data_IF_643813940245
#
_entry.id   IF_643813940245
#
_cell.length_a   1.000
_cell.length_b   1.000
_cell.length_c   1.000
_cell.angle_alpha   90.00
_cell.angle_beta   90.00
_cell.angle_gamma   90.00
#
_symmetry.space_group_name_H-M   'P 1'
#
loop_
_entity.id
_entity.type
_entity.pdbx_description
1 polymer ?
#
# COMPACT_ATOMS: atom_id res chain seq x y z
N UNK A 1 27.88 -3.76 5.06
CA UNK A 1 26.77 -3.99 6.07
C UNK A 1 25.46 -3.97 6.06
N UNK A 2 25.42 -5.14 6.55
CA UNK A 2 23.91 -5.50 6.59
C UNK A 2 22.84 -4.36 7.72
N UNK A 3 22.22 -3.47 7.04
CA UNK A 3 21.51 -2.64 8.01
C UNK A 3 20.51 -2.78 7.76
N UNK A 4 19.75 -3.57 8.83
CA UNK A 4 18.41 -4.28 9.28
C UNK A 4 17.93 -3.03 9.82
N UNK A 5 17.02 -2.17 9.08
CA UNK A 5 16.43 -0.61 10.04
C UNK A 5 14.98 -1.43 9.79
N UNK A 6 14.68 -1.81 11.49
CA UNK A 6 12.98 -2.59 11.58
C UNK A 6 12.75 -0.76 12.56
N UNK A 7 11.52 -0.70 12.61
CA UNK A 7 10.70 0.85 13.31
C UNK A 7 9.35 0.05 13.58
N UNK A 8 9.26 -0.09 14.92
CA UNK A 8 7.86 -0.02 15.27
C UNK A 8 7.03 0.50 15.47
N UNK A 9 5.46 1.28 15.56
CA UNK A 9 4.98 2.23 15.73
C UNK A 9 3.80 1.34 16.50
N UNK A 10 4.03 1.73 17.97
CA UNK A 10 3.50 1.04 18.89
C UNK A 10 1.39 1.25 19.29
N UNK A 11 1.37 2.40 18.90
CA UNK A 11 -0.24 2.96 18.54
C UNK A 11 -0.94 2.26 17.39
N UNK A 12 -0.38 2.13 16.46
CA UNK A 12 -0.98 1.05 15.33
C UNK A 12 -0.43 -0.46 15.39
N UNK A 13 0.42 -0.77 15.99
CA UNK A 13 0.55 -2.08 16.15
C UNK A 13 1.49 -2.63 14.53
N UNK A 14 2.13 -0.98 13.88
CA UNK A 14 2.73 -1.78 12.22
C UNK A 14 4.40 -2.00 12.80
N UNK A 15 4.96 -2.92 12.08
CA UNK A 15 6.39 -2.52 12.51
C UNK A 15 6.94 -2.79 11.11
N UNK A 16 7.99 -1.81 10.51
CA UNK A 16 8.07 -1.84 9.15
C UNK A 16 9.58 -1.90 9.29
N UNK A 17 9.99 -2.79 8.27
CA UNK A 17 11.38 -3.59 8.55
C UNK A 17 11.85 -3.39 6.75
N UNK A 18 13.48 -2.97 6.48
CA UNK A 18 14.17 -3.01 5.59
C UNK A 18 15.48 -3.42 5.44
N UNK A 19 15.81 -3.90 4.14
CA UNK A 19 17.22 -4.43 4.31
C UNK A 19 17.65 -5.89 4.48
N UNK A 20 15.92 -6.69 4.67
CA UNK A 20 16.19 -8.10 4.86
C UNK A 20 16.30 -9.24 3.57
N UNK A 21 15.20 -8.41 2.62
CA UNK A 21 14.89 -9.20 1.38
C UNK A 21 15.34 -8.18 -0.06
N UNK A 22 15.08 -8.84 -1.02
CA UNK A 22 15.17 -8.15 -2.47
C UNK A 22 15.85 -6.54 -2.52
N UNK A 23 17.45 -7.13 -1.79
CA UNK A 23 18.18 -6.09 -1.80
C UNK A 23 18.89 -5.19 -3.35
N UNK A 24 18.66 -6.27 -4.43
CA UNK A 24 18.61 -5.58 -6.01
C UNK A 24 17.52 -4.59 -6.34
N UNK A 25 16.28 -4.69 -5.49
CA UNK A 25 15.19 -3.62 -5.64
C UNK A 25 16.05 -1.75 -5.71
N UNK A 26 15.12 -0.95 -6.46
CA UNK A 26 15.60 0.45 -5.66
C UNK A 26 15.48 0.50 -4.07
N UNK A 27 14.09 -0.04 -4.01
CA UNK A 27 13.20 -0.27 -2.81
C UNK A 27 12.56 -1.32 -2.03
N UNK A 28 12.62 -2.02 -1.11
CA UNK A 28 12.33 -2.97 -0.68
C UNK A 28 11.82 -3.03 1.24
N UNK A 29 10.91 -3.16 1.23
CA UNK A 29 10.04 -2.93 3.04
C UNK A 29 9.16 -4.42 3.00
N UNK A 30 9.57 -4.46 3.97
CA UNK A 30 8.41 -5.79 4.67
C UNK A 30 7.64 -5.16 5.83
N UNK A 31 6.32 -4.71 5.83
CA UNK A 31 5.43 -4.04 6.64
C UNK A 31 4.90 -5.16 7.59
N UNK A 32 4.52 -5.02 8.61
CA UNK A 32 3.56 -6.52 9.19
C UNK A 32 2.66 -5.94 10.36
N UNK A 33 1.70 -6.10 10.14
CA UNK A 33 0.61 -5.89 11.54
C UNK A 33 0.17 -6.92 12.03
N UNK A 34 0.40 -7.43 13.41
CA UNK A 34 -0.10 -8.48 13.66
C UNK A 34 0.46 -9.65 13.03
N UNK A 35 0.35 -10.85 12.72
CA UNK A 35 0.76 -11.87 12.52
C UNK A 35 0.39 -11.85 10.72
N UNK A 36 -0.18 -10.43 10.11
CA UNK A 36 -0.38 -10.47 8.60
C UNK A 36 0.85 -9.43 7.84
N UNK A 37 1.67 -9.95 7.30
CA UNK A 37 2.88 -9.98 6.47
C UNK A 37 2.67 -9.36 5.29
N UNK A 38 2.94 -8.30 4.24
CA UNK A 38 3.06 -7.94 3.27
C UNK A 38 4.68 -7.29 2.83
N UNK A 39 5.57 -7.85 1.62
CA UNK A 39 6.47 -7.38 1.31
C UNK A 39 6.42 -6.54 -0.01
N UNK A 40 6.43 -5.26 0.34
CA UNK A 40 6.56 -4.30 -0.99
C UNK A 40 7.87 -4.10 -1.90
N UNK A 41 7.96 -3.94 -3.07
CA UNK A 41 9.23 -3.72 -3.90
C UNK A 41 8.61 -2.64 -4.80
N UNK A 42 9.66 -1.69 -4.51
CA UNK A 42 9.49 -0.33 -5.58
C UNK A 42 10.76 -0.62 -6.84
N UNK A 43 10.70 -0.57 -7.89
CA UNK A 43 11.62 -0.61 -8.93
C UNK A 43 11.34 0.55 -10.13
N UNK A 44 12.70 1.04 -10.23
CA UNK A 44 12.52 2.30 -11.13
C UNK A 44 13.72 2.30 -12.12
N UNK A 45 13.43 2.03 -13.23
CA UNK A 45 14.34 1.78 -14.59
C UNK A 45 15.21 3.11 -14.78
N UNK A 46 16.47 3.04 -14.96
CA UNK A 46 17.99 3.74 -14.94
C UNK A 46 17.55 4.49 -16.25
N UNK A 47 17.28 4.29 -17.37
CA UNK A 47 17.36 4.35 -18.93
C UNK A 47 15.46 4.76 -18.84
N UNK A 48 15.10 5.67 -20.18
CA UNK A 48 13.85 5.59 -20.43
C UNK A 48 13.88 4.68 -22.12
N UNK A 49 12.68 3.87 -21.76
CA UNK A 49 12.73 2.64 -22.75
C UNK A 49 12.21 2.83 -24.16
N UNK A 50 11.76 4.49 -24.47
CA UNK A 50 11.56 4.79 -25.96
C UNK A 50 12.31 6.09 -25.55
N UNK A 51 12.53 6.69 -26.69
CA UNK A 51 12.58 8.22 -27.03
C UNK A 51 12.32 8.94 -26.89
N UNK A 52 10.95 8.50 -27.46
CA UNK A 52 9.49 9.25 -28.04
C UNK A 52 8.28 8.61 -26.67
N UNK A 53 8.61 9.06 -25.73
CA UNK A 53 7.76 8.47 -24.25
C UNK A 53 6.85 9.73 -23.94
N UNK A 54 5.81 9.72 -24.39
CA UNK A 54 4.70 11.03 -23.90
C UNK A 54 4.50 10.89 -22.39
N UNK A 55 4.07 9.31 -22.12
CA UNK A 55 3.26 8.96 -20.63
C UNK A 55 3.96 8.39 -20.13
N UNK A 56 3.84 8.85 -18.54
CA UNK A 56 4.04 8.07 -17.10
C UNK A 56 3.75 6.53 -16.94
N UNK A 57 4.92 5.92 -17.10
CA UNK A 57 4.47 4.35 -17.25
C UNK A 57 4.78 4.17 -15.63
N UNK A 58 3.28 3.87 -14.86
CA UNK A 58 3.41 3.21 -13.46
C UNK A 58 2.59 2.31 -13.45
N UNK A 59 3.13 0.76 -13.08
CA UNK A 59 2.39 -0.41 -12.70
C UNK A 59 2.82 -0.54 -11.52
N UNK A 60 1.14 -0.60 -10.87
CA UNK A 60 1.58 -1.15 -9.66
C UNK A 60 0.33 -2.59 -9.68
N UNK A 61 0.99 -3.34 -8.77
CA UNK A 61 0.77 -4.70 -8.61
C UNK A 61 0.70 -5.60 -7.18
N UNK A 62 -0.79 -6.04 -7.01
CA UNK A 62 -0.76 -6.44 -5.56
C UNK A 62 -0.85 -7.74 -6.15
N UNK A 63 -0.73 -8.44 -5.24
CA UNK A 63 -0.98 -10.26 -4.98
C UNK A 63 -0.92 -11.03 -3.75
N UNK A 64 -1.70 -11.37 -3.80
CA UNK A 64 -2.20 -12.07 -2.32
C UNK A 64 -1.96 -13.98 -2.96
N UNK A 65 -1.02 -14.61 -1.98
CA UNK A 65 -0.22 -16.11 -2.75
C UNK A 65 -1.63 -16.52 -1.29
N UNK A 66 -2.09 -17.67 -2.24
CA UNK A 66 -3.35 -18.48 -1.46
C UNK A 66 -2.17 -19.16 0.09
N UNK A 67 -1.18 -19.38 -0.37
CA UNK A 67 0.19 -19.75 0.38
C UNK A 67 -0.16 -18.57 1.98
N UNK A 68 -0.50 -17.50 2.01
CA UNK A 68 -0.43 -16.55 3.10
C UNK A 68 -1.63 -16.69 4.24
N UNK A 69 -2.83 -17.54 3.43
CA UNK A 69 -4.30 -17.90 3.99
C UNK A 69 -3.64 -19.41 4.64
N UNK A 70 -2.91 -20.25 4.28
CA UNK A 70 -2.49 -21.56 4.69
C UNK A 70 -2.91 -22.63 3.63
N UNK A 71 -3.91 -21.94 2.73
CA UNK A 71 -4.62 -22.42 1.88
C UNK A 71 -4.13 -23.21 0.49
N UNK A 72 -4.72 -24.21 -0.27
CA UNK A 72 -3.87 -24.74 -1.55
C UNK A 72 -5.17 -23.61 -2.65
N UNK A 73 -4.72 -23.66 -3.36
CA UNK A 73 -5.38 -22.67 -4.98
C UNK A 73 -6.61 -23.98 -5.06
N UNK A 74 -7.85 -23.93 -4.97
CA UNK A 74 -9.04 -24.67 -5.66
C UNK A 74 -9.11 -24.92 -7.43
N UNK A 75 -8.11 -23.93 -7.78
CA UNK A 75 -8.59 -23.75 -9.15
C UNK A 75 -7.18 -25.56 -9.77
N UNK A 76 -7.69 -25.91 -11.34
CA UNK A 76 -7.46 -27.03 -11.81
C UNK A 76 -5.92 -26.68 -12.08
N UNK A 77 -4.95 -25.82 -12.22
CA UNK A 77 -3.64 -25.26 -12.35
C UNK A 77 -2.71 -25.23 -11.23
N UNK A 78 -3.79 -25.72 -10.12
CA UNK A 78 -2.99 -25.66 -8.99
C UNK A 78 -2.35 -24.19 -8.73
N UNK A 79 -2.57 -23.14 -9.43
CA UNK A 79 -1.33 -22.02 -9.00
C UNK A 79 -2.32 -20.84 -9.23
N UNK A 80 -1.52 -19.80 -8.99
CA UNK A 80 -2.34 -18.26 -8.76
C UNK A 80 -2.61 -17.70 -9.71
N UNK A 81 -3.33 -17.57 -11.02
CA UNK A 81 -4.26 -17.18 -11.84
C UNK A 81 -4.29 -15.91 -11.93
N UNK A 82 -5.41 -15.10 -12.57
CA UNK A 82 -5.96 -13.99 -12.52
C UNK A 82 -6.34 -13.78 -11.43
N UNK A 83 -5.89 -11.97 -11.39
CA UNK A 83 -6.24 -10.97 -10.14
C UNK A 83 -7.23 -11.65 -9.89
N UNK A 84 -7.90 -11.25 -8.65
CA UNK A 84 -9.21 -11.33 -8.14
C UNK A 84 -9.52 -9.87 -7.91
N UNK A 85 -10.51 -9.74 -7.83
CA UNK A 85 -11.33 -8.16 -8.06
C UNK A 85 -10.82 -7.57 -6.62
N UNK A 86 -10.56 -8.23 -5.48
CA UNK A 86 -10.03 -7.32 -4.42
C UNK A 86 -8.17 -6.49 -4.31
N UNK A 87 -7.79 -7.65 -4.97
CA UNK A 87 -6.47 -7.48 -5.91
C UNK A 87 -6.47 -6.06 -7.03
N UNK A 88 -7.21 -6.52 -7.47
CA UNK A 88 -7.26 -5.58 -9.19
C UNK A 88 -7.80 -3.97 -8.04
N UNK A 89 -8.88 -3.76 -6.81
CA UNK A 89 -8.92 -2.51 -6.28
C UNK A 89 -7.79 -2.33 -5.34
N UNK A 90 -7.58 -3.16 -4.83
CA UNK A 90 -6.13 -2.28 -3.80
C UNK A 90 -4.86 -2.14 -4.71
N UNK A 91 -4.75 -2.57 -6.18
CA UNK A 91 -3.26 -1.84 -7.05
C UNK A 91 -4.33 -0.78 -7.00
N UNK A 92 -5.12 -0.45 -7.68
CA UNK A 92 -5.81 1.00 -8.44
C UNK A 92 -5.92 1.99 -6.78
N UNK A 93 -5.95 1.92 -5.68
CA UNK A 93 -6.73 2.02 -4.37
C UNK A 93 -4.58 2.98 -4.19
N UNK A 94 -3.53 1.97 -4.24
CA UNK A 94 -2.40 2.51 -4.34
C UNK A 94 -1.98 3.39 -5.45
N UNK A 95 -2.50 3.03 -6.50
CA UNK A 95 -1.92 3.92 -7.76
C UNK A 95 -2.47 5.38 -7.98
N UNK A 96 -3.77 5.44 -7.83
CA UNK A 96 -4.24 7.02 -7.68
C UNK A 96 -3.73 7.63 -7.17
N UNK A 97 -3.03 7.62 -5.96
CA UNK A 97 -2.23 8.58 -4.76
C UNK A 97 -0.55 8.76 -4.95
N UNK A 98 -0.26 7.49 -5.77
CA UNK A 98 1.01 7.74 -6.36
C UNK A 98 1.49 8.32 -7.30
N UNK A 99 0.51 8.16 -8.59
CA UNK A 99 0.69 8.96 -9.69
C UNK A 99 0.48 10.63 -9.43
N UNK A 100 0.23 11.56 -9.05
CA UNK A 100 0.45 12.52 -8.86
C UNK A 100 1.52 12.81 -8.13
N UNK A 101 2.57 12.45 -7.05
CA UNK A 101 3.14 12.15 -6.05
C UNK A 101 4.52 12.64 -6.69
N UNK A 102 4.78 12.19 -8.37
CA UNK A 102 5.74 12.10 -9.30
C UNK A 102 6.08 13.52 -9.95
N UNK A 103 7.25 14.10 -9.83
CA UNK A 103 7.94 15.30 -10.50
C UNK A 103 7.14 15.43 -12.08
N UNK A 104 6.88 16.27 -12.21
CA UNK A 104 6.25 16.21 -13.69
C UNK A 104 7.76 16.43 -15.12
N UNK A 105 7.14 15.31 -16.45
CA UNK A 105 8.42 15.10 -17.09
C UNK A 105 9.31 13.93 -16.62
N UNK A 106 9.07 13.29 -15.41
CA UNK A 106 9.34 11.60 -15.04
C UNK A 106 8.88 10.67 -16.10
N UNK A 107 9.42 10.24 -16.64
CA UNK A 107 8.86 9.52 -17.54
C UNK A 107 9.51 7.83 -17.61
N UNK A 108 10.99 8.16 -16.55
CA UNK A 108 11.06 6.37 -16.24
C UNK A 108 10.05 5.37 -15.59
N UNK A 109 10.14 4.08 -16.08
CA UNK A 109 9.31 3.18 -15.92
C UNK A 109 9.85 2.93 -14.14
N UNK A 110 8.13 2.58 -13.70
CA UNK A 110 8.30 2.43 -11.56
C UNK A 110 7.12 1.41 -11.97
N UNK A 111 7.63 0.02 -11.16
CA UNK A 111 7.13 -0.66 -10.82
C UNK A 111 7.08 -1.01 -9.23
N UNK A 112 5.71 -1.03 -8.93
CA UNK A 112 5.64 -1.57 -7.15
C UNK A 112 5.07 -2.70 -7.40
N UNK A 113 5.21 -3.79 -6.70
CA UNK A 113 4.72 -5.33 -6.31
C UNK A 113 5.01 -4.92 -4.94
N UNK A 114 3.65 -5.73 -4.52
CA UNK A 114 3.14 -6.14 -3.26
C UNK A 114 2.72 -6.94 -3.15
N UNK A 115 3.41 -8.12 -2.36
CA UNK A 115 3.27 -9.66 -2.33
C UNK A 115 2.54 -10.08 -0.87
N UNK A 116 1.22 -10.25 -0.43
CA UNK A 116 1.06 -10.60 0.71
C UNK A 116 1.63 -12.06 1.18
N UNK A 117 2.04 -11.90 2.34
CA UNK A 117 2.89 -13.24 3.08
C UNK A 117 2.02 -14.39 3.61
N UNK A 118 1.70 -13.67 4.43
CA UNK A 118 1.00 -13.67 5.98
C UNK A 118 -0.42 -13.37 5.99
N UNK A 119 -1.42 -13.90 5.90
CA UNK A 119 -2.88 -13.21 6.13
C UNK A 119 -3.39 -13.61 7.57
N UNK A 120 -3.78 -12.91 8.63
CA UNK A 120 -4.65 -13.23 9.54
C UNK A 120 -6.13 -13.42 9.58
N UNK A 121 -6.75 -12.55 8.52
CA UNK A 121 -8.01 -12.76 8.18
C UNK A 121 -8.79 -11.43 8.94
N UNK A 122 -8.08 -11.04 10.02
CA UNK A 122 -8.06 -9.63 10.84
C UNK A 122 -8.13 -8.48 10.56
N UNK A 123 -7.16 -8.52 9.84
CA UNK A 123 -6.39 -7.22 9.42
C UNK A 123 -6.44 -7.10 8.06
N UNK A 124 -6.99 -5.83 7.28
CA UNK A 124 -6.77 -5.36 5.83
C UNK A 124 -5.50 -5.05 5.50
N UNK A 125 -5.01 -5.97 4.12
CA UNK A 125 -3.85 -5.72 3.74
C UNK A 125 -3.77 -4.48 3.07
N UNK A 126 -5.23 -3.52 2.51
CA UNK A 126 -5.00 -2.67 1.81
C UNK A 126 -4.06 -1.37 2.53
N UNK A 127 -4.09 -1.20 3.56
CA UNK A 127 -3.54 0.10 4.49
C UNK A 127 -2.39 -0.56 4.69
N UNK A 128 -2.11 -1.35 4.89
CA UNK A 128 -0.58 -1.97 4.49
C UNK A 128 0.29 -1.86 3.15
N UNK A 129 -0.29 -1.95 2.30
CA UNK A 129 -0.35 -1.82 0.80
C UNK A 129 0.35 -0.50 0.72
N UNK A 130 -0.76 0.64 0.66
CA UNK A 130 -0.82 2.31 0.61
C UNK A 130 0.32 2.58 1.88
N UNK A 131 1.12 2.19 2.65
CA UNK A 131 1.93 2.48 3.92
C UNK A 131 3.01 1.97 3.49
N UNK A 132 3.10 0.67 2.91
CA UNK A 132 4.50 -0.13 2.20
C UNK A 132 4.92 0.63 1.13
N UNK A 133 4.38 0.70 0.25
CA UNK A 133 4.49 1.43 -1.29
C UNK A 133 4.92 2.70 -0.75
N UNK A 134 4.29 3.91 0.05
CA UNK A 134 4.92 4.98 0.61
C UNK A 134 6.67 4.41 0.92
N UNK A 135 6.75 3.81 1.80
CA UNK A 135 7.73 3.40 2.83
C UNK A 135 9.09 2.96 1.83
N UNK A 136 8.17 1.94 0.83
CA UNK A 136 9.36 1.52 -0.40
C UNK A 136 10.12 2.94 -1.29
N UNK A 137 9.17 3.38 -1.08
CA UNK A 137 9.16 4.92 -2.62
C UNK A 137 9.95 6.10 -1.87
N UNK A 138 9.86 5.77 -0.41
CA UNK A 138 11.16 6.59 0.23
C UNK A 138 12.45 6.39 1.20
N UNK A 139 12.36 5.08 0.66
CA UNK A 139 13.66 3.82 1.15
C UNK A 139 14.90 4.54 0.21
N UNK A 140 15.98 5.09 1.51
CA UNK A 140 17.28 5.25 0.59
C UNK A 140 17.96 4.54 0.19
N UNK A 141 18.22 4.69 -1.23
CA UNK A 141 18.32 3.34 -1.95
C UNK A 141 18.96 4.28 -3.61
N UNK A 142 20.67 4.04 -3.94
CA UNK A 142 21.20 4.48 -5.13
C UNK A 142 20.95 5.44 -5.87
N UNK A 143 19.52 5.79 -6.63
CA UNK A 143 18.91 6.66 -7.17
C UNK A 143 18.93 8.20 -6.79
N UNK A 144 19.71 9.20 -7.39
CA UNK A 144 19.80 10.11 -6.83
C UNK A 144 17.68 10.94 -7.14
N UNK A 145 17.38 10.99 -5.88
CA UNK A 145 16.33 12.10 -5.89
C UNK A 145 15.35 12.02 -6.39
N UNK A 146 14.23 11.89 -5.93
CA UNK A 146 12.92 12.13 -5.70
C UNK A 146 12.49 11.68 -4.10
N UNK A 147 12.39 12.34 -2.99
CA UNK A 147 11.97 12.84 -1.98
C UNK A 147 10.63 12.79 -2.06
N UNK A 148 10.00 11.52 -2.39
CA UNK A 148 8.49 11.84 -2.53
C UNK A 148 7.72 12.06 -1.43
N UNK A 149 7.28 13.18 -0.71
CA UNK A 149 6.27 13.69 0.61
C UNK A 149 5.32 12.49 0.55
N UNK A 150 5.65 11.83 1.60
CA UNK A 150 4.23 10.86 2.02
C UNK A 150 3.30 11.64 2.50
N UNK A 151 2.09 11.67 2.03
CA UNK A 151 1.16 12.03 2.83
C UNK A 151 0.32 10.56 3.58
N UNK A 152 0.98 11.06 4.44
CA UNK A 152 -0.16 10.37 5.76
C UNK A 152 -1.28 11.09 6.01
N UNK A 153 -2.12 9.92 5.90
CA UNK A 153 -4.06 10.09 6.27
C UNK A 153 -3.87 10.42 7.96
N UNK A 154 -3.25 11.57 8.27
CA UNK A 154 -3.69 11.80 9.88
C UNK A 154 -5.15 11.61 9.69
N UNK A 155 -5.82 10.76 10.85
CA UNK A 155 -7.12 10.83 11.36
C UNK A 155 -7.01 12.17 12.12
N UNK A 156 -7.81 12.52 11.93
CA UNK A 156 -8.14 14.28 12.72
C UNK A 156 -7.70 14.37 13.94
N UNK A 157 -7.07 14.92 14.34
CA UNK A 157 -7.13 15.36 16.13
C UNK A 157 -7.93 16.25 16.48
N UNK A 158 -9.84 16.14 16.65
CA UNK A 158 -10.95 16.92 17.17
C UNK A 158 -12.31 16.60 17.45
N UNK A 159 -12.14 15.56 17.51
CA UNK A 159 -13.51 15.04 18.36
C UNK A 159 -13.28 13.82 19.29
N UNK A 160 -13.39 13.68 20.26
CA UNK A 160 -13.61 12.39 21.10
C UNK A 160 -14.77 11.84 20.85
N UNK A 161 -14.02 10.26 20.34
CA UNK A 161 -14.95 9.53 20.42
C UNK A 161 -14.52 8.15 20.33
N UNK A 162 -14.46 7.29 21.70
CA UNK A 162 -14.90 5.80 21.50
C UNK A 162 -14.25 4.78 20.33
N UNK A 163 -13.58 4.26 20.52
CA UNK A 163 -13.42 2.60 20.55
C UNK A 163 -15.41 2.03 20.07
N UNK A 164 -14.91 1.49 18.44
CA UNK A 164 -16.05 1.12 18.36
C UNK A 164 -15.83 -0.60 18.57
N UNK A 165 -17.41 -0.78 19.30
CA UNK A 165 -16.87 -2.14 19.42
C UNK A 165 -17.72 -3.15 18.49
N UNK A 166 -17.40 -4.10 18.71
CA UNK A 166 -17.69 -4.98 17.53
C UNK A 166 -19.57 -4.85 17.91
N UNK A 167 -20.33 -5.50 16.89
CA UNK A 167 -21.63 -6.17 16.98
C UNK A 167 -22.69 -6.01 15.83
N UNK A 168 -22.97 -7.29 15.01
CA UNK A 168 -24.27 -7.81 14.90
C UNK A 168 -25.28 -6.35 15.50
N UNK A 169 -26.07 -6.30 14.44
CA UNK A 169 -27.82 -5.79 14.65
C UNK A 169 -28.13 -4.23 14.62
N UNK A 170 -28.97 -4.24 13.75
CA UNK A 170 -29.89 -2.81 13.33
C UNK A 170 -29.58 -1.77 12.58
N UNK A 171 -30.61 -2.06 11.42
CA UNK A 171 -30.51 -0.88 10.28
C UNK A 171 -30.93 0.07 10.94
N UNK A 172 -30.63 1.21 9.87
CA UNK A 172 -30.78 3.00 9.68
C UNK A 172 -31.59 3.10 8.95
N UNK A 173 -33.05 3.94 9.79
CA UNK A 173 -33.78 4.38 9.41
C UNK A 173 -33.55 6.33 9.04
N UNK A 174 -33.62 6.40 7.86
CA UNK A 174 -33.44 8.12 7.89
C UNK A 174 -34.33 8.98 8.17
N UNK A 175 -33.86 10.05 8.61
CA UNK A 175 -34.40 11.11 8.34
C UNK A 175 -33.77 12.25 8.61
N UNK A 176 -34.44 13.15 7.41
CA UNK A 176 -33.97 14.39 7.25
C UNK A 176 -34.08 15.42 7.62
N UNK A 177 -33.30 16.64 8.19
CA UNK A 177 -33.58 18.23 8.84
C UNK A 177 -32.88 18.89 8.08
N UNK A 178 -33.41 19.39 7.55
CA UNK A 178 -32.75 21.27 6.83
C UNK A 178 -33.37 22.36 7.65
N UNK A 179 -32.09 23.27 7.34
CA UNK A 179 -31.83 24.44 8.14
C UNK A 179 -30.59 25.25 7.51
N UNK A 180 -30.77 25.92 6.39
CA UNK A 180 -31.09 27.20 6.46
C UNK A 180 -30.36 28.34 7.37
N UNK A 181 -29.78 29.30 6.29
CA UNK A 181 -29.17 30.82 6.36
C UNK A 181 -28.58 30.94 7.48
N UNK A 182 -27.79 31.95 7.49
CA UNK A 182 -27.49 33.29 7.48
C UNK A 182 -26.12 33.98 7.41
N UNK A 183 -26.13 35.13 6.39
CA UNK A 183 -24.66 35.89 6.11
C UNK A 183 -24.66 36.61 7.23
N UNK A 184 -23.60 37.20 7.64
CA UNK A 184 -22.88 38.24 7.28
C UNK A 184 -21.47 38.41 6.88
#
# INVERSE_FOLDING_TARGET
MKQKHSVTIEELGITISTGSIARLANGAVTISKGETTLFVSATAAEELRSPDQDFFPLTVDYREKFAAAGRFPGSYFRREGKPSDKEILTSRLCDRPLRPLFPEGFLNEVQVIGLLLSADQINDSDVLMVNGASAALSAPTSLGTVRLRASASVASPGSSSSTRPTNSSTSPTWTSSTSAMRAT
#
